data_IF_441375401284
#
_entry.id   IF_441375401284
#
_cell.length_a   1.000
_cell.length_b   1.000
_cell.length_c   1.000
_cell.angle_alpha   90.00
_cell.angle_beta   90.00
_cell.angle_gamma   90.00
#
_symmetry.space_group_name_H-M   'P 1'
#
loop_
_entity.id
_entity.type
_entity.pdbx_description
1 polymer ?
#
# COMPACT_ATOMS: atom_id res chain seq x y z
N UNK A 1 -4.62 21.37 -23.56
CA UNK A 1 -4.05 21.57 -24.33
C UNK A 1 -3.20 19.97 -24.14
N UNK A 2 -3.01 19.57 -25.46
CA UNK A 2 -2.43 17.97 -25.60
C UNK A 2 -1.22 18.43 -26.21
N UNK A 3 0.57 18.53 -25.68
CA UNK A 3 1.47 18.44 -26.17
C UNK A 3 1.57 16.93 -26.83
N UNK A 4 1.50 17.05 -28.49
CA UNK A 4 2.40 15.73 -29.64
C UNK A 4 3.45 15.60 -28.64
N UNK A 5 3.82 14.90 -27.82
CA UNK A 5 4.67 13.69 -27.35
C UNK A 5 5.55 13.53 -28.34
N UNK A 6 6.55 13.49 -28.90
CA UNK A 6 6.96 12.87 -30.57
C UNK A 6 7.32 11.68 -30.17
N UNK A 7 6.83 10.88 -30.86
CA UNK A 7 6.95 9.56 -31.26
C UNK A 7 8.12 9.06 -31.38
N UNK A 8 8.62 8.21 -30.51
CA UNK A 8 9.94 7.74 -30.66
C UNK A 8 10.41 6.55 -31.45
N UNK A 9 9.42 6.22 -32.08
CA UNK A 9 9.34 5.13 -33.16
C UNK A 9 8.53 5.42 -33.81
N UNK A 10 8.79 5.37 -35.32
CA UNK A 10 7.90 5.58 -36.63
C UNK A 10 6.62 4.61 -36.63
N UNK A 11 5.41 4.79 -37.28
CA UNK A 11 4.53 4.15 -37.52
C UNK A 11 5.37 2.78 -38.84
N UNK A 12 5.08 1.19 -38.54
CA UNK A 12 5.73 0.38 -39.45
C UNK A 12 7.46 0.75 -39.27
N UNK A 13 7.76 1.05 -38.43
CA UNK A 13 10.04 0.93 -38.21
C UNK A 13 9.79 -0.04 -37.77
N UNK A 14 10.70 -1.53 -38.39
CA UNK A 14 11.25 -2.34 -38.51
C UNK A 14 11.73 -2.71 -37.18
N UNK A 15 11.23 -3.04 -35.98
CA UNK A 15 12.07 -3.18 -34.89
C UNK A 15 13.14 -4.23 -34.75
N UNK A 16 14.53 -3.99 -35.06
CA UNK A 16 14.71 -5.44 -35.54
C UNK A 16 14.73 -6.32 -34.03
N UNK A 17 14.72 -7.96 -34.56
CA UNK A 17 14.93 -8.96 -33.61
C UNK A 17 16.64 -9.04 -33.20
N UNK A 18 16.88 -7.93 -32.94
CA UNK A 18 18.10 -8.19 -32.48
C UNK A 18 18.37 -6.73 -30.96
N UNK A 19 17.79 -5.91 -31.48
CA UNK A 19 17.71 -4.52 -30.47
C UNK A 19 16.62 -4.51 -29.53
N UNK A 20 16.87 -5.13 -28.48
CA UNK A 20 16.15 -5.68 -27.15
C UNK A 20 16.00 -4.49 -26.03
N UNK A 21 16.60 -3.38 -26.26
CA UNK A 21 16.36 -2.58 -24.86
C UNK A 21 15.12 -1.35 -24.81
N UNK A 22 14.33 -1.61 -25.73
CA UNK A 22 13.28 -0.68 -26.27
C UNK A 22 12.42 -1.22 -25.27
N UNK A 23 11.51 -0.47 -24.93
CA UNK A 23 10.40 -0.41 -23.85
C UNK A 23 9.05 0.45 -24.73
N UNK A 24 8.04 -0.04 -24.75
CA UNK A 24 7.07 -0.48 -25.47
C UNK A 24 6.26 0.00 -24.70
N UNK A 25 4.81 1.05 -24.76
CA UNK A 25 3.51 1.47 -24.52
C UNK A 25 2.85 0.61 -25.46
N UNK A 26 1.74 -0.34 -25.36
CA UNK A 26 0.75 -0.72 -26.79
C UNK A 26 -0.94 -0.70 -25.65
N UNK A 27 -1.63 -0.03 -26.70
CA UNK A 27 -2.98 0.36 -25.71
C UNK A 27 -4.06 -0.55 -26.64
N UNK A 28 -4.64 -1.19 -25.86
CA UNK A 28 -5.62 -2.05 -25.88
C UNK A 28 -6.45 -1.69 -27.42
N UNK A 29 -7.03 -2.26 -28.52
CA UNK A 29 -8.21 -2.32 -29.13
C UNK A 29 -9.54 -1.16 -28.90
N UNK A 30 -9.54 -2.25 -27.82
CA UNK A 30 -10.78 -1.40 -27.32
C UNK A 30 -10.83 -0.29 -26.05
N UNK A 31 -9.58 0.36 -26.10
CA UNK A 31 -9.33 1.40 -24.95
C UNK A 31 -9.93 2.46 -25.27
N UNK A 32 -11.05 2.80 -24.09
CA UNK A 32 -12.26 3.61 -23.92
C UNK A 32 -11.67 4.68 -22.76
N UNK A 33 -12.20 6.03 -22.67
CA UNK A 33 -12.14 6.71 -21.84
C UNK A 33 -13.01 6.37 -20.83
N UNK A 34 -12.62 5.94 -19.48
CA UNK A 34 -13.49 5.83 -18.13
C UNK A 34 -14.12 6.99 -18.11
N UNK A 35 -15.23 5.57 -17.22
CA UNK A 35 -16.59 6.30 -16.73
C UNK A 35 -16.69 5.83 -15.46
N UNK A 36 -17.43 7.28 -15.00
CA UNK A 36 -17.54 7.85 -13.88
C UNK A 36 -19.54 7.76 -13.21
N UNK A 37 -19.95 6.88 -12.59
CA UNK A 37 -21.63 7.00 -12.15
C UNK A 37 -21.63 7.16 -10.81
N UNK A 38 -22.35 8.54 -10.52
CA UNK A 38 -22.56 9.10 -8.97
C UNK A 38 -23.62 8.83 -8.54
N UNK A 39 -24.18 8.28 -8.27
CA UNK A 39 -25.56 8.11 -7.31
C UNK A 39 -25.69 9.05 -6.35
N UNK A 40 -26.77 10.03 -6.10
CA UNK A 40 -26.30 10.48 -4.74
C UNK A 40 -28.16 10.89 -3.93
N UNK A 41 -28.62 10.22 -2.94
CA UNK A 41 -29.50 10.49 -2.01
C UNK A 41 -29.74 10.96 -1.18
N UNK A 42 -29.92 12.25 -1.16
CA UNK A 42 -29.83 13.53 0.53
C UNK A 42 -31.46 13.91 1.00
N UNK A 43 -31.49 13.81 2.38
CA UNK A 43 -32.33 14.43 3.02
C UNK A 43 -31.24 15.45 4.00
N UNK A 44 -32.22 16.29 4.16
CA UNK A 44 -32.13 17.64 5.02
C UNK A 44 -33.12 17.81 5.69
N UNK A 45 -33.21 17.76 7.25
CA UNK A 45 -34.28 17.91 8.00
C UNK A 45 -33.70 19.17 9.22
N UNK A 46 -34.69 20.20 9.25
CA UNK A 46 -35.18 21.10 10.51
C UNK A 46 -35.30 20.13 11.86
N UNK A 47 -34.36 19.96 12.66
CA UNK A 47 -34.95 19.01 13.87
C UNK A 47 -35.51 20.61 14.68
N UNK A 48 -34.67 21.67 14.86
CA UNK A 48 -35.33 22.76 15.63
C UNK A 48 -35.20 23.95 14.57
N UNK A 49 -35.73 25.22 15.40
CA UNK A 49 -35.17 26.88 14.36
C UNK A 49 -34.24 26.52 14.69
N UNK A 50 -32.90 25.91 15.13
CA UNK A 50 -31.64 26.20 15.43
C UNK A 50 -30.47 25.08 14.83
N UNK A 51 -31.28 23.47 14.81
CA UNK A 51 -30.35 22.69 14.69
C UNK A 51 -31.21 22.29 13.34
N UNK A 52 -30.19 21.84 12.82
CA UNK A 52 -30.38 21.15 11.45
C UNK A 52 -29.45 19.93 10.77
N UNK A 53 -29.72 18.71 10.31
CA UNK A 53 -29.41 17.54 10.35
C UNK A 53 -29.43 16.94 8.64
N UNK A 54 -28.41 16.90 8.37
CA UNK A 54 -28.54 16.64 7.03
C UNK A 54 -27.71 15.06 6.74
N UNK A 55 -28.67 14.19 5.88
CA UNK A 55 -28.26 12.76 5.85
C UNK A 55 -28.04 12.67 4.31
N UNK A 56 -26.73 12.13 4.04
CA UNK A 56 -26.37 11.66 2.65
C UNK A 56 -25.65 10.52 2.45
N UNK A 57 -26.22 9.96 1.38
CA UNK A 57 -25.58 8.24 0.67
C UNK A 57 -24.93 8.52 -0.49
N UNK A 58 -23.89 8.39 -1.16
CA UNK A 58 -23.17 9.21 -2.00
C UNK A 58 -22.69 7.72 -2.75
N UNK A 59 -22.59 6.46 -3.36
CA UNK A 59 -22.22 5.83 -4.09
C UNK A 59 -21.98 6.43 -5.15
N UNK A 60 -20.68 5.78 -5.88
CA UNK A 60 -19.90 6.28 -7.09
C UNK A 60 -19.34 5.02 -7.60
N UNK A 61 -19.24 4.67 -8.91
CA UNK A 61 -18.68 3.32 -9.46
C UNK A 61 -17.97 4.22 -10.79
N UNK A 62 -16.47 3.74 -10.82
CA UNK A 62 -15.98 3.59 -11.65
C UNK A 62 -15.41 2.61 -12.88
N UNK A 63 -16.00 2.63 -13.71
CA UNK A 63 -15.70 1.23 -14.81
C UNK A 63 -14.94 2.17 -15.85
N UNK A 64 -14.30 0.62 -16.41
CA UNK A 64 -13.27 0.96 -17.12
C UNK A 64 -12.19 1.84 -17.28
N UNK A 65 -11.44 2.24 -15.74
CA UNK A 65 -10.33 2.31 -15.34
C UNK A 65 -9.32 2.75 -15.93
N UNK A 66 -8.22 3.54 -16.12
CA UNK A 66 -7.41 3.21 -16.95
C UNK A 66 -6.42 2.18 -16.23
N UNK A 67 -6.12 0.99 -16.67
CA UNK A 67 -5.16 0.53 -16.00
C UNK A 67 -3.93 -0.24 -17.17
N UNK A 68 -2.99 -0.70 -16.40
CA UNK A 68 -1.63 -1.38 -16.93
C UNK A 68 -1.42 -3.00 -16.54
N UNK A 69 -1.01 -3.68 -17.47
CA UNK A 69 -0.69 -5.23 -17.60
C UNK A 69 1.13 -4.95 -18.55
N UNK A 70 1.76 -5.90 -17.66
CA UNK A 70 3.08 -5.89 -18.57
C UNK A 70 2.87 -7.55 -19.20
N UNK A 71 3.34 -7.19 -20.44
CA UNK A 71 2.78 -8.76 -21.37
C UNK A 71 4.12 -9.58 -21.49
N UNK A 72 5.29 -8.85 -21.11
CA UNK A 72 6.58 -9.29 -20.80
C UNK A 72 7.10 -9.78 -19.68
N UNK A 73 5.71 -10.73 -19.00
CA UNK A 73 5.78 -11.32 -17.63
C UNK A 73 6.26 -12.35 -17.85
N UNK A 74 7.59 -12.85 -16.59
CA UNK A 74 7.46 -14.57 -16.86
C UNK A 74 6.32 -15.30 -16.81
N UNK A 75 6.57 -16.32 -18.11
CA UNK A 75 5.70 -17.59 -17.51
C UNK A 75 6.86 -18.72 -17.27
N UNK A 76 5.58 -19.21 -15.90
CA UNK A 76 6.53 -20.03 -15.44
C UNK A 76 5.41 -21.40 -15.14
N UNK A 77 4.31 -21.10 -15.48
CA UNK A 77 3.07 -22.37 -15.46
C UNK A 77 2.77 -23.03 -16.60
N UNK A 78 2.74 -22.48 -17.74
CA UNK A 78 2.58 -23.13 -19.16
C UNK A 78 3.58 -23.72 -19.84
N UNK A 79 4.74 -23.41 -19.50
CA UNK A 79 5.88 -24.05 -20.29
C UNK A 79 6.68 -25.09 -19.25
N UNK A 80 6.35 -25.53 -18.33
CA UNK A 80 6.60 -26.73 -17.41
C UNK A 80 7.85 -26.20 -16.63
N UNK A 81 7.78 -24.76 -16.53
CA UNK A 81 9.70 -24.22 -15.76
C UNK A 81 8.39 -24.88 -13.68
N UNK A 82 7.94 -24.14 -14.06
CA UNK A 82 7.42 -24.15 -12.51
C UNK A 82 7.74 -26.00 -12.43
N UNK A 83 7.34 -26.98 -12.77
CA UNK A 83 8.16 -27.94 -12.40
C UNK A 83 9.45 -28.66 -12.22
N UNK A 84 10.21 -28.04 -13.37
CA UNK A 84 11.32 -27.95 -13.36
C UNK A 84 12.37 -27.31 -12.10
N UNK A 85 11.73 -26.10 -12.02
CA UNK A 85 12.24 -25.63 -10.58
C UNK A 85 11.83 -26.24 -9.29
N UNK A 86 11.26 -26.53 -9.34
CA UNK A 86 10.31 -26.98 -7.57
C UNK A 86 11.49 -28.46 -7.87
N UNK A 87 11.44 -29.39 -8.96
CA UNK A 87 12.64 -30.37 -8.96
C UNK A 87 13.83 -29.92 -8.52
N UNK A 88 14.55 -28.51 -9.24
CA UNK A 88 15.59 -28.03 -8.67
C UNK A 88 15.98 -27.94 -7.17
N UNK A 89 14.72 -27.35 -6.77
CA UNK A 89 14.63 -26.68 -5.44
C UNK A 89 14.80 -28.03 -4.95
N UNK A 90 13.94 -28.82 -4.75
CA UNK A 90 14.41 -30.22 -4.24
C UNK A 90 15.86 -30.96 -3.82
N UNK A 91 16.19 -30.49 -4.79
CA UNK A 91 17.83 -30.88 -5.62
C UNK A 91 17.77 -32.08 -6.15
N UNK A 92 16.73 -32.37 -7.12
CA UNK A 92 16.70 -33.30 -8.69
C UNK A 92 17.39 -32.71 -9.39
N UNK A 93 17.44 -33.35 -10.60
CA UNK A 93 17.92 -33.12 -11.88
C UNK A 93 16.71 -32.69 -13.35
N UNK A 94 16.19 -31.79 -13.44
CA UNK A 94 14.97 -31.95 -14.49
C UNK A 94 15.62 -31.62 -15.82
N UNK A 95 15.31 -32.47 -16.52
CA UNK A 95 15.79 -32.80 -18.20
C UNK A 95 15.61 -31.22 -18.92
N UNK A 96 14.92 -30.42 -18.91
CA UNK A 96 14.76 -29.10 -18.87
C UNK A 96 15.92 -28.26 -19.30
N UNK A 97 16.51 -28.67 -17.66
CA UNK A 97 17.77 -27.40 -17.86
C UNK A 97 19.08 -27.72 -18.37
N UNK A 98 19.14 -29.49 -18.13
CA UNK A 98 20.07 -30.29 -19.13
C UNK A 98 20.02 -29.63 -20.54
N UNK A 99 18.79 -29.42 -21.14
CA UNK A 99 18.42 -29.62 -22.78
C UNK A 99 18.62 -27.63 -22.67
N UNK A 100 18.28 -26.92 -21.95
CA UNK A 100 18.26 -25.34 -21.94
C UNK A 100 19.52 -24.78 -22.15
N UNK A 101 20.45 -25.89 -20.82
CA UNK A 101 21.40 -25.32 -20.77
C UNK A 101 23.27 -25.98 -21.18
N UNK A 102 22.61 -27.10 -22.13
CA UNK A 102 23.38 -27.87 -22.65
C UNK A 102 24.49 -26.89 -22.91
N UNK A 103 26.13 -27.00 -22.57
CA UNK A 103 27.45 -26.79 -23.24
C UNK A 103 27.33 -25.27 -22.54
N UNK A 104 26.78 -24.58 -21.45
CA UNK A 104 26.84 -23.74 -20.85
C UNK A 104 27.51 -23.56 -20.09
N UNK A 105 28.65 -22.72 -19.40
CA UNK A 105 29.12 -22.87 -18.11
C UNK A 105 28.52 -21.59 -17.36
N UNK A 106 28.29 -21.93 -16.13
CA UNK A 106 27.78 -20.95 -14.77
C UNK A 106 28.56 -20.53 -14.14
N UNK A 107 29.87 -20.95 -14.26
CA UNK A 107 30.78 -20.76 -13.05
C UNK A 107 31.03 -21.75 -12.74
N UNK A 108 30.72 -23.18 -12.90
CA UNK A 108 30.97 -24.18 -11.48
C UNK A 108 30.94 -25.39 -13.03
N UNK A 109 31.02 -25.21 -13.97
CA UNK A 109 31.45 -26.67 -14.52
C UNK A 109 30.09 -26.67 -16.19
N UNK A 110 30.55 -27.18 -17.43
CA UNK A 110 29.85 -27.48 -18.41
C UNK A 110 28.08 -28.24 -18.21
N UNK A 111 27.39 -27.80 -18.36
CA UNK A 111 26.18 -28.36 -18.20
C UNK A 111 25.79 -29.12 -19.33
N UNK A 112 25.83 -30.93 -19.30
CA UNK A 112 25.96 -31.83 -20.11
C UNK A 112 27.20 -32.64 -20.01
N UNK A 113 27.80 -32.27 -18.98
CA UNK A 113 29.88 -32.54 -19.67
C UNK A 113 29.84 -32.95 -18.11
N UNK A 114 29.87 -32.12 -17.12
CA UNK A 114 30.41 -32.01 -15.15
C UNK A 114 29.10 -31.80 -14.72
N UNK A 115 28.28 -31.28 -15.24
CA UNK A 115 27.13 -31.21 -14.09
C UNK A 115 26.00 -30.79 -15.15
N UNK A 116 24.80 -31.10 -14.37
CA UNK A 116 23.51 -31.31 -14.44
C UNK A 116 23.43 -29.69 -14.47
N UNK A 117 21.94 -29.46 -15.80
CA UNK A 117 21.48 -27.91 -15.84
C UNK A 117 20.81 -27.44 -14.35
N UNK A 118 20.25 -28.26 -13.53
CA UNK A 118 19.74 -28.20 -12.45
C UNK A 118 20.59 -27.88 -11.03
N UNK A 119 21.93 -29.02 -11.37
CA UNK A 119 22.79 -28.16 -10.50
C UNK A 119 23.85 -27.17 -10.76
N UNK A 120 23.98 -26.99 -12.54
CA UNK A 120 24.42 -25.93 -12.41
C UNK A 120 23.48 -23.85 -11.87
N UNK A 121 22.55 -24.37 -11.75
CA UNK A 121 21.39 -23.28 -11.64
C UNK A 121 21.63 -23.23 -9.66
N UNK A 122 21.36 -24.04 -9.18
CA UNK A 122 21.60 -24.43 -7.86
C UNK A 122 23.56 -23.91 -7.43
N UNK A 123 24.49 -24.15 -8.04
CA UNK A 123 25.73 -23.58 -7.42
C UNK A 123 25.79 -21.90 -7.73
N UNK A 124 25.00 -21.07 -9.11
CA UNK A 124 25.07 -20.50 -8.97
C UNK A 124 24.34 -18.91 -8.58
N UNK A 125 25.37 -18.05 -7.67
CA UNK A 125 24.53 -16.98 -7.13
C UNK A 125 23.72 -16.23 -6.97
N UNK A 126 23.34 -16.41 -8.66
CA UNK A 126 22.18 -15.04 -9.62
C UNK A 126 20.88 -16.05 -8.78
N UNK A 127 20.98 -17.40 -9.05
CA UNK A 127 19.79 -18.31 -9.41
C UNK A 127 19.54 -19.19 -8.16
N UNK A 128 20.48 -19.46 -6.97
CA UNK A 128 20.18 -20.37 -6.33
C UNK A 128 19.26 -19.60 -5.04
N UNK A 129 19.54 -18.16 -4.96
CA UNK A 129 18.63 -17.38 -3.49
C UNK A 129 16.97 -17.68 -4.31
N UNK A 130 16.56 -17.26 -5.36
CA UNK A 130 15.57 -17.12 -6.16
C UNK A 130 14.74 -18.89 -5.93
N UNK A 131 15.56 -19.76 -6.31
CA UNK A 131 15.18 -21.04 -6.43
C UNK A 131 14.67 -21.75 -4.96
N UNK A 132 15.86 -21.53 -4.01
CA UNK A 132 15.96 -21.10 -2.44
C UNK A 132 14.47 -21.23 -1.62
N UNK A 133 13.98 -19.88 -2.20
CA UNK A 133 13.26 -19.25 -1.82
C UNK A 133 11.42 -19.54 -2.63
N UNK A 134 11.54 -19.83 -4.03
CA UNK A 134 10.41 -20.36 -4.64
C UNK A 134 9.83 -18.89 -5.54
N UNK A 135 10.85 -18.12 -5.55
CA UNK A 135 10.70 -17.20 -6.61
C UNK A 135 10.69 -17.15 -7.79
N UNK A 136 10.31 -18.14 -8.54
CA UNK A 136 10.90 -18.50 -10.08
C UNK A 136 10.04 -17.94 -10.86
N UNK A 137 9.18 -16.66 -10.97
CA UNK A 137 9.21 -15.82 -11.89
C UNK A 137 10.96 -14.57 -12.23
N UNK A 138 11.11 -14.74 -10.45
CA UNK A 138 12.86 -13.84 -10.68
C UNK A 138 13.80 -14.33 -11.32
N UNK A 139 13.50 -15.79 -11.16
CA UNK A 139 14.15 -16.84 -11.64
C UNK A 139 14.30 -17.30 -13.11
N UNK A 140 13.24 -17.08 -13.36
CA UNK A 140 12.64 -17.26 -15.08
C UNK A 140 13.21 -15.91 -15.68
N UNK A 141 12.65 -14.74 -15.31
CA UNK A 141 13.16 -13.19 -15.62
C UNK A 141 14.52 -13.51 -15.87
N UNK A 142 15.65 -14.15 -14.74
CA UNK A 142 17.17 -13.86 -15.39
C UNK A 142 17.69 -15.08 -16.04
N UNK A 143 16.68 -15.86 -15.99
CA UNK A 143 17.17 -17.18 -17.27
C UNK A 143 16.99 -16.26 -18.19
N UNK A 144 15.78 -15.55 -18.60
CA UNK A 144 15.43 -15.00 -20.30
C UNK A 144 16.34 -13.76 -20.43
N UNK A 145 16.89 -13.46 -19.36
CA UNK A 145 18.18 -11.94 -19.83
C UNK A 145 19.18 -12.29 -19.74
N UNK A 146 19.64 -13.21 -18.94
CA UNK A 146 21.50 -13.57 -18.89
C UNK A 146 22.09 -14.16 -20.29
N UNK A 147 23.24 -13.88 -20.30
CA UNK A 147 23.66 -13.97 -21.59
C UNK A 147 25.39 -14.58 -21.42
N UNK A 148 25.07 -16.17 -21.54
CA UNK A 148 26.69 -16.32 -21.59
C UNK A 148 26.90 -17.57 -22.36
N UNK A 149 27.91 -17.99 -23.16
CA UNK A 149 28.68 -18.31 -23.82
C UNK A 149 27.93 -18.06 -25.43
N UNK A 150 27.64 -16.98 -25.68
CA UNK A 150 27.61 -16.43 -26.77
C UNK A 150 28.15 -14.82 -27.16
N UNK A 151 29.01 -15.05 -28.86
CA UNK A 151 29.62 -13.63 -29.10
C UNK A 151 28.02 -12.91 -29.94
N UNK A 152 26.97 -12.60 -29.22
CA UNK A 152 26.23 -12.13 -29.06
C UNK A 152 26.63 -10.04 -28.98
N UNK A 153 25.84 -9.30 -29.72
CA UNK A 153 25.56 -8.06 -29.49
C UNK A 153 25.49 -7.53 -28.02
N UNK A 154 26.11 -6.74 -27.51
CA UNK A 154 25.61 -6.01 -26.07
C UNK A 154 24.45 -5.80 -25.88
N UNK A 155 23.60 -6.47 -24.93
CA UNK A 155 21.78 -6.25 -24.82
C UNK A 155 20.97 -7.64 -25.43
N UNK A 156 21.32 -8.16 -26.16
CA UNK A 156 20.54 -9.17 -26.51
C UNK A 156 19.39 -9.97 -25.47
N UNK A 157 18.30 -9.57 -24.98
CA UNK A 157 17.63 -11.14 -24.11
C UNK A 157 17.37 -12.13 -24.45
N UNK A 158 17.33 -12.71 -23.94
CA UNK A 158 17.00 -14.68 -24.14
C UNK A 158 18.60 -15.32 -24.62
N UNK A 159 19.70 -14.95 -24.66
CA UNK A 159 21.35 -15.77 -24.78
C UNK A 159 21.00 -16.74 -24.47
N UNK A 160 20.57 -17.28 -23.22
CA UNK A 160 21.00 -18.88 -23.03
C UNK A 160 19.81 -19.61 -23.65
N UNK A 161 18.64 -18.88 -23.86
CA UNK A 161 17.75 -19.89 -24.81
C UNK A 161 18.46 -20.42 -26.32
N UNK A 162 18.65 -18.94 -27.10
CA UNK A 162 19.28 -19.30 -28.13
C UNK A 162 20.38 -20.18 -28.57
N UNK A 163 21.27 -20.16 -27.44
CA UNK A 163 22.35 -21.23 -27.32
C UNK A 163 22.05 -22.94 -27.06
N UNK A 164 21.15 -22.70 -26.93
CA UNK A 164 21.05 -24.21 -26.69
C UNK A 164 20.52 -24.45 -27.94
N UNK A 165 19.66 -23.83 -28.79
CA UNK A 165 19.13 -24.18 -30.28
C UNK A 165 17.99 -24.84 -29.49
N UNK A 166 17.73 -25.29 -28.21
CA UNK A 166 16.07 -25.73 -28.29
C UNK A 166 15.21 -25.27 -27.72
N UNK A 167 14.79 -24.35 -27.70
CA UNK A 167 13.86 -23.46 -27.61
C UNK A 167 13.87 -22.17 -27.68
N UNK A 168 12.25 -21.73 -28.60
CA UNK A 168 12.33 -20.81 -28.90
C UNK A 168 12.44 -19.39 -28.16
N UNK A 169 12.96 -17.97 -28.56
CA UNK A 169 13.47 -17.21 -27.92
C UNK A 169 11.76 -16.33 -26.81
N UNK A 170 10.86 -16.75 -27.14
CA UNK A 170 9.52 -16.53 -26.50
C UNK A 170 9.03 -17.83 -25.63
N UNK A 171 10.38 -18.44 -25.00
CA UNK A 171 9.58 -19.42 -24.58
C UNK A 171 9.74 -19.21 -22.85
N UNK A 172 10.06 -18.34 -22.75
CA UNK A 172 9.79 -17.51 -21.10
C UNK A 172 9.33 -16.40 -20.97
N UNK A 173 9.50 -15.26 -21.85
CA UNK A 173 8.71 -14.04 -22.39
C UNK A 173 7.92 -13.95 -23.65
N UNK A 174 6.40 -13.30 -23.53
CA UNK A 174 6.20 -13.62 -24.82
C UNK A 174 6.52 -13.00 -26.02
N UNK A 175 7.03 -11.53 -25.63
CA UNK A 175 8.01 -10.92 -27.05
C UNK A 175 9.23 -10.27 -25.95
N UNK A 176 9.97 -11.33 -26.06
CA UNK A 176 11.69 -11.42 -25.88
C UNK A 176 12.47 -10.05 -26.58
N UNK A 177 11.51 -9.35 -27.37
CA UNK A 177 12.37 -8.60 -28.41
C UNK A 177 12.54 -6.95 -27.60
N UNK A 178 11.86 -6.91 -26.95
CA UNK A 178 11.34 -5.88 -26.37
C UNK A 178 12.16 -6.07 -24.77
N UNK A 179 12.85 -5.14 -24.21
CA UNK A 179 12.88 -5.03 -22.81
C UNK A 179 11.42 -5.15 -22.07
N UNK A 180 10.96 -4.14 -22.05
CA UNK A 180 9.28 -4.10 -21.35
C UNK A 180 8.23 -3.75 -22.27
N UNK A 181 7.32 -4.44 -22.08
CA UNK A 181 5.87 -4.07 -23.14
C UNK A 181 4.76 -4.15 -21.81
N UNK A 182 4.09 -2.72 -21.66
CA UNK A 182 3.39 -2.42 -21.17
C UNK A 182 1.92 -2.52 -21.94
N UNK A 183 1.31 -3.08 -21.94
CA UNK A 183 -0.39 -3.05 -22.39
C UNK A 183 -1.30 -2.15 -21.23
N UNK A 184 -1.48 -1.32 -21.77
CA UNK A 184 -2.88 -0.12 -21.39
C UNK A 184 -4.10 -0.11 -21.69
N UNK A 185 -4.64 -0.80 -20.98
CA UNK A 185 -6.03 -1.24 -20.80
C UNK A 185 -7.41 -0.13 -19.96
N UNK A 186 -8.46 -1.00 -19.70
CA UNK A 186 -9.35 -0.28 -19.05
C UNK A 186 -9.59 -1.61 -17.68
N UNK A 187 -8.88 -2.30 -17.26
CA UNK A 187 -8.75 -3.52 -16.35
C UNK A 187 -9.21 -2.93 -15.22
N UNK A 188 -8.90 -1.75 -14.45
CA UNK A 188 -9.33 -0.78 -13.37
C UNK A 188 -10.76 -1.20 -13.30
N UNK A 189 -10.86 -0.85 -11.76
CA UNK A 189 -12.75 -0.58 -11.70
C UNK A 189 -12.41 -0.16 -10.20
N UNK A 190 -13.74 1.24 -9.68
CA UNK A 190 -13.80 0.94 -8.35
C UNK A 190 -15.06 1.33 -7.96
N UNK A 191 -15.59 0.72 -7.20
CA UNK A 191 -17.19 1.15 -6.12
C UNK A 191 -16.67 1.45 -4.79
N UNK A 192 -17.52 2.89 -4.77
CA UNK A 192 -17.57 3.84 -3.45
C UNK A 192 -18.65 3.89 -2.93
N UNK A 193 -19.15 2.99 -1.80
CA UNK A 193 -20.30 3.96 -0.84
C UNK A 193 -19.68 4.56 -0.11
N UNK A 194 -20.66 5.49 0.38
CA UNK A 194 -20.30 6.47 2.02
C UNK A 194 -21.89 6.37 2.57
N UNK A 195 -21.92 7.04 3.64
CA UNK A 195 -23.01 7.56 4.24
C UNK A 195 -22.40 9.04 4.69
N UNK A 196 -22.79 10.04 5.01
CA UNK A 196 -22.42 11.10 5.60
C UNK A 196 -23.90 11.43 6.48
N UNK A 197 -23.66 12.00 7.86
CA UNK A 197 -24.40 12.64 8.59
C UNK A 197 -23.90 13.87 8.90
N UNK A 198 -24.66 14.96 9.11
CA UNK A 198 -23.74 16.25 9.55
C UNK A 198 -25.53 16.89 10.12
N UNK A 199 -24.85 17.23 11.45
CA UNK A 199 -25.04 18.33 12.27
C UNK A 199 -24.85 19.51 12.91
N UNK A 200 -25.74 20.28 11.89
CA UNK A 200 -25.53 21.82 11.94
C UNK A 200 -26.12 22.86 13.09
N UNK A 201 -25.63 23.32 14.16
CA UNK A 201 -26.38 23.63 15.17
C UNK A 201 -25.59 25.35 14.72
N UNK A 202 -27.01 26.11 14.82
CA UNK A 202 -26.88 27.73 14.58
C UNK A 202 -26.72 28.51 15.48
N UNK A 203 -26.28 29.70 15.35
CA UNK A 203 -25.93 30.09 16.49
C UNK A 203 -26.92 30.20 18.07
N UNK A 204 -26.72 29.71 18.98
CA UNK A 204 -27.31 29.62 19.99
C UNK A 204 -26.93 30.29 21.60
N UNK A 205 -27.07 31.39 22.32
CA UNK A 205 -26.28 31.72 23.09
C UNK A 205 -24.80 32.26 23.17
N UNK A 206 -24.20 32.23 21.87
CA UNK A 206 -22.93 32.46 21.82
C UNK A 206 -21.92 30.79 21.39
N UNK A 207 -23.12 30.30 20.92
CA UNK A 207 -22.29 28.28 20.76
C UNK A 207 -23.18 28.31 19.00
N UNK A 208 -22.03 28.25 18.40
CA UNK A 208 -21.95 27.11 17.16
C UNK A 208 -21.69 25.97 17.24
N UNK A 209 -21.69 24.93 16.42
CA UNK A 209 -21.10 23.96 16.22
C UNK A 209 -21.13 22.82 14.59
N UNK A 210 -20.71 22.32 14.58
CA UNK A 210 -20.73 21.85 13.04
C UNK A 210 -19.85 20.11 13.67
N UNK A 211 -21.09 19.27 13.27
CA UNK A 211 -19.97 17.87 13.39
C UNK A 211 -20.64 16.96 12.27
N UNK A 212 -19.63 15.96 11.81
CA UNK A 212 -19.57 15.39 10.34
C UNK A 212 -19.34 13.82 10.55
N UNK A 213 -20.02 12.94 10.33
CA UNK A 213 -19.48 11.54 10.17
C UNK A 213 -19.88 11.21 8.73
N UNK A 214 -18.61 10.09 8.34
CA UNK A 214 -18.54 9.91 7.22
C UNK A 214 -18.25 7.93 7.36
N UNK A 215 -19.05 7.34 7.23
CA UNK A 215 -18.73 6.03 6.72
C UNK A 215 -18.75 5.55 5.46
N UNK A 216 -17.47 4.96 5.23
CA UNK A 216 -17.02 4.94 3.62
C UNK A 216 -16.64 3.15 3.80
N UNK A 217 -16.81 2.72 1.90
CA UNK A 217 -15.91 1.55 1.74
C UNK A 217 -16.24 1.68 0.08
N UNK A 218 -14.53 1.92 0.06
CA UNK A 218 -13.65 2.02 -1.31
C UNK A 218 -12.89 0.50 -1.16
N UNK A 219 -13.99 -0.26 -2.56
CA UNK A 219 -13.42 -1.57 -3.11
C UNK A 219 -13.25 -2.12 -4.56
N UNK A 220 -12.28 -1.89 -5.49
CA UNK A 220 -12.19 -2.00 -6.88
C UNK A 220 -11.22 -2.97 -7.18
N UNK A 221 -10.45 -3.15 -8.45
CA UNK A 221 -9.43 -3.91 -8.99
C UNK A 221 -8.37 -2.72 -9.19
N UNK A 222 -7.12 -2.42 -8.61
CA UNK A 222 -6.32 -1.46 -9.14
C UNK A 222 -5.19 -2.32 -9.82
N UNK A 223 -4.53 -1.59 -11.13
CA UNK A 223 -3.05 -2.38 -11.39
C UNK A 223 -1.95 -1.48 -10.92
N UNK A 224 -2.05 -0.29 -10.56
CA UNK A 224 -0.90 0.50 -9.95
C UNK A 224 -1.30 0.24 -8.96
N UNK A 225 -0.59 -0.57 -7.85
CA UNK A 225 0.10 -0.50 -6.15
C UNK A 225 0.91 1.02 -5.97
N UNK A 226 0.60 1.55 -5.50
CA UNK A 226 1.53 3.33 -4.97
C UNK A 226 1.84 3.00 -3.34
N UNK A 227 1.97 1.84 -3.30
CA UNK A 227 2.74 1.36 -1.59
C UNK A 227 4.33 0.38 -2.26
N UNK A 228 5.10 1.41 -1.58
CA UNK A 228 6.81 0.94 -1.23
C UNK A 228 7.34 -0.21 -1.41
N UNK A 229 6.38 -1.55 -1.21
CA UNK A 229 6.39 -2.64 -0.91
C UNK A 229 6.84 -3.78 -1.81
N UNK A 230 6.16 -3.81 -2.58
CA UNK A 230 5.70 -4.84 -3.68
C UNK A 230 5.76 -4.02 -5.22
N UNK A 231 6.01 -5.00 -6.27
CA UNK A 231 5.92 -4.01 -7.60
C UNK A 231 4.74 -3.92 -8.12
N UNK A 232 4.30 -3.02 -9.08
CA UNK A 232 3.10 -2.64 -10.06
C UNK A 232 2.40 -4.07 -10.93
N UNK A 233 1.32 -4.48 -10.72
CA UNK A 233 1.37 -5.48 -11.11
C UNK A 233 -0.44 -6.27 -10.87
N UNK A 234 -0.83 -7.21 -11.30
CA UNK A 234 -1.47 -8.12 -10.48
C UNK A 234 -1.29 -9.42 -10.13
N UNK A 235 -1.48 -9.91 -9.27
CA UNK A 235 -1.22 -10.78 -8.51
C UNK A 235 -1.31 -12.41 -9.30
N UNK A 236 -1.90 -12.15 -10.15
CA UNK A 236 -2.46 -13.42 -11.65
C UNK A 236 -2.85 -12.56 -12.87
N UNK A 237 -2.30 -12.75 -13.44
CA UNK A 237 -2.60 -12.17 -14.83
C UNK A 237 -3.58 -12.75 -15.41
N UNK A 238 -3.98 -14.33 -15.34
CA UNK A 238 -4.83 -14.94 -15.95
C UNK A 238 -6.40 -15.00 -15.14
N UNK A 239 -5.95 -14.19 -13.40
CA UNK A 239 -7.59 -13.73 -12.98
C UNK A 239 -7.37 -12.59 -11.91
N UNK A 240 -7.42 -11.51 -12.86
CA UNK A 240 -6.90 -9.97 -12.48
C UNK A 240 -8.29 -10.02 -11.33
N UNK A 241 -9.54 -10.55 -11.48
CA UNK A 241 -10.75 -10.29 -10.60
C UNK A 241 -9.93 -10.74 -9.06
N UNK A 242 -9.10 -11.81 -8.96
CA UNK A 242 -8.78 -12.20 -7.45
C UNK A 242 -8.31 -10.74 -6.87
N UNK A 243 -7.76 -9.29 -7.61
CA UNK A 243 -7.37 -8.68 -7.09
C UNK A 243 -8.55 -7.33 -6.49
N UNK A 244 -9.91 -7.85 -6.38
CA UNK A 244 -11.02 -6.98 -6.05
C UNK A 244 -10.76 -7.14 -4.82
N UNK A 245 -10.55 -6.01 -3.89
CA UNK A 245 -10.37 -5.27 -2.84
C UNK A 245 -10.55 -4.32 -2.10
N UNK A 246 -10.64 -4.01 -0.95
CA UNK A 246 -10.44 -2.48 -0.57
C UNK A 246 -9.55 -1.60 -1.13
N UNK A 247 -10.16 -0.40 -1.48
CA UNK A 247 -8.94 0.59 -2.35
C UNK A 247 -7.93 1.47 -1.25
N UNK A 248 -6.98 1.90 -1.31
CA UNK A 248 -5.64 2.26 -0.45
C UNK A 248 -6.59 3.53 0.11
N UNK A 249 -7.68 4.41 -1.01
CA UNK A 249 -8.31 5.38 -0.16
C UNK A 249 -9.56 5.23 0.52
N UNK A 250 -9.86 3.90 0.87
CA UNK A 250 -10.80 4.06 1.64
C UNK A 250 -11.00 4.06 3.59
N UNK A 251 -11.51 4.68 3.99
CA UNK A 251 -11.30 5.27 5.11
C UNK A 251 -12.84 4.92 5.94
N UNK A 252 -12.67 3.59 6.73
CA UNK A 252 -14.35 3.11 7.60
C UNK A 252 -15.12 4.21 7.76
N UNK A 253 -14.37 4.90 8.73
CA UNK A 253 -15.00 6.16 9.69
C UNK A 253 -14.18 7.60 9.32
N UNK A 254 -14.89 8.23 9.33
CA UNK A 254 -14.11 9.59 9.42
C UNK A 254 -15.15 10.41 10.44
N UNK A 255 -14.59 11.40 11.08
CA UNK A 255 -15.25 12.20 11.83
C UNK A 255 -14.59 13.61 12.55
N UNK A 256 -15.41 14.68 11.80
CA UNK A 256 -14.73 15.92 12.59
C UNK A 256 -16.17 16.32 12.90
N UNK A 257 -15.77 17.01 13.51
CA UNK A 257 -16.79 18.13 14.66
C UNK A 257 -15.63 19.53 14.86
N UNK A 258 -16.47 20.61 14.65
CA UNK A 258 -15.91 21.92 15.10
C UNK A 258 -16.58 23.03 15.83
N UNK A 259 -16.48 23.61 16.90
CA UNK A 259 -17.48 24.76 16.84
C UNK A 259 -16.86 25.82 17.98
N UNK A 260 -17.43 26.77 17.84
CA UNK A 260 -17.09 27.96 18.24
C UNK A 260 -18.21 28.06 19.63
N UNK A 261 -17.74 28.62 21.05
CA UNK A 261 -17.82 28.75 22.66
C UNK A 261 -18.05 30.38 22.56
N UNK A 262 -18.58 31.40 22.73
CA UNK A 262 -18.32 32.58 23.72
C UNK A 262 -18.52 31.97 25.35
N UNK A 263 -17.70 32.10 26.14
CA UNK A 263 -17.36 31.55 27.45
C UNK A 263 -18.74 32.29 28.22
N UNK A 264 -19.27 31.80 29.24
CA UNK A 264 -19.94 32.32 30.11
C UNK A 264 -19.29 33.44 31.07
N UNK A 265 -17.83 34.30 30.96
CA UNK A 265 -17.92 35.37 31.82
C UNK A 265 -18.11 36.33 31.25
N UNK A 266 -18.57 37.54 32.12
CA UNK A 266 -18.40 38.66 32.28
C UNK A 266 -20.03 39.27 32.40
N UNK A 267 -20.10 40.64 32.18
CA UNK A 267 -21.54 41.31 32.76
C UNK A 267 -22.56 40.64 32.14
N UNK A 268 -23.67 40.05 32.91
CA UNK A 268 -24.75 39.99 32.32
C UNK A 268 -24.73 38.24 31.67
N UNK A 269 -23.54 37.46 31.83
CA UNK A 269 -23.50 36.11 31.78
C UNK A 269 -23.59 35.46 33.31
N UNK A 270 -23.35 33.84 33.23
CA UNK A 270 -23.38 33.03 33.95
C UNK A 270 -22.70 33.04 35.47
N UNK A 271 -21.42 33.17 34.54
CA UNK A 271 -20.42 33.73 35.61
C UNK A 271 -19.93 34.92 35.48
N UNK A 272 -19.91 35.80 36.82
CA UNK A 272 -19.57 37.17 36.87
C UNK A 272 -20.37 37.90 36.56
N UNK A 273 -21.64 38.13 36.32
CA UNK A 273 -22.61 38.34 35.81
C UNK A 273 -22.99 39.69 37.12
N UNK A 274 -22.08 40.07 37.59
CA UNK A 274 -22.30 41.27 38.58
C UNK A 274 -21.00 42.12 38.58
N UNK A 275 -20.38 41.76 37.99
CA UNK A 275 -19.32 42.26 37.60
C UNK A 275 -18.90 43.79 36.94
N UNK A 276 -18.47 44.97 37.32
CA UNK A 276 -18.78 46.31 36.71
C UNK A 276 -17.29 46.32 36.74
N UNK A 277 -16.80 47.57 35.57
CA UNK A 277 -15.54 48.42 36.17
C UNK A 277 -14.43 47.24 35.36
N UNK A 278 -13.08 47.54 36.08
CA UNK A 278 -12.53 47.15 35.23
C UNK A 278 -12.46 46.09 35.55
N UNK A 279 -12.95 45.17 36.48
CA UNK A 279 -13.28 43.58 36.71
C UNK A 279 -13.84 42.76 35.68
N UNK A 280 -14.79 43.48 35.51
CA UNK A 280 -15.56 42.91 34.67
C UNK A 280 -14.67 43.09 32.65
N UNK A 281 -14.29 44.32 32.67
CA UNK A 281 -13.21 44.05 31.51
C UNK A 281 -12.15 42.93 31.25
N UNK A 282 -11.87 42.56 32.30
CA UNK A 282 -10.92 41.35 32.87
C UNK A 282 -11.19 39.86 32.39
N UNK A 283 -12.69 39.84 32.81
CA UNK A 283 -13.24 38.54 32.36
C UNK A 283 -13.99 38.59 31.32
N UNK A 284 -14.59 39.31 30.56
CA UNK A 284 -15.45 39.33 29.30
C UNK A 284 -14.68 39.24 27.73
N UNK A 285 -15.23 38.59 27.43
CA UNK A 285 -14.97 38.56 25.64
C UNK A 285 -14.10 37.40 25.71
N UNK A 286 -14.08 36.24 25.99
CA UNK A 286 -13.45 35.03 25.43
C UNK A 286 -14.45 34.08 24.77
N UNK A 287 -13.55 33.60 23.54
CA UNK A 287 -14.16 32.97 23.03
C UNK A 287 -13.30 31.65 23.12
N UNK A 288 -13.48 30.53 22.52
CA UNK A 288 -13.11 29.14 22.72
C UNK A 288 -13.20 28.60 21.15
N UNK A 289 -12.39 28.14 20.51
CA UNK A 289 -13.00 27.29 19.32
C UNK A 289 -12.24 25.83 19.50
N UNK A 290 -13.01 24.82 18.88
CA UNK A 290 -12.29 23.68 19.16
C UNK A 290 -12.45 22.72 17.72
N UNK A 291 -11.42 22.19 17.51
CA UNK A 291 -11.63 20.78 16.36
C UNK A 291 -11.27 19.53 16.66
N UNK A 292 -12.10 18.48 16.38
CA UNK A 292 -11.66 17.26 16.81
C UNK A 292 -11.55 16.47 15.23
N UNK A 293 -10.41 15.84 14.96
CA UNK A 293 -10.78 15.25 14.35
C UNK A 293 -10.36 13.44 14.26
N UNK A 294 -11.34 12.66 13.76
CA UNK A 294 -11.17 11.28 14.06
C UNK A 294 -11.20 10.54 12.59
N UNK A 295 -9.92 9.97 12.28
CA UNK A 295 -9.81 9.25 11.24
C UNK A 295 -9.60 7.95 11.39
N UNK A 296 -10.34 6.95 11.03
CA UNK A 296 -9.92 5.05 10.75
C UNK A 296 -8.69 5.03 9.69
N UNK A 297 -7.94 3.72 9.81
CA UNK A 297 -6.44 3.32 9.12
C UNK A 297 -7.11 3.19 7.93
N UNK A 298 -5.79 3.00 6.92
CA UNK A 298 -6.52 2.50 5.84
C UNK A 298 -6.34 1.47 5.88
N UNK A 299 -6.71 0.33 4.90
CA UNK A 299 -6.53 -0.98 4.66
C UNK A 299 -5.28 -1.22 3.90
N UNK A 300 -4.39 -2.35 5.05
CA UNK A 300 -2.77 -2.50 4.80
C UNK A 300 -3.15 -3.93 4.12
N UNK A 301 -1.99 -3.93 3.07
CA UNK A 301 -1.21 -5.46 2.65
C UNK A 301 -0.67 -5.98 3.50
N UNK A 302 -0.82 -7.16 3.81
CA UNK A 302 0.20 -8.22 4.51
C UNK A 302 1.10 -8.89 3.36
N UNK A 303 2.38 -9.02 3.59
CA UNK A 303 3.38 -8.92 2.60
C UNK A 303 3.98 -10.61 2.39
N UNK A 304 3.97 -11.24 1.85
CA UNK A 304 4.78 -12.49 1.30
C UNK A 304 5.50 -12.53 0.44
N UNK A 305 6.39 -13.59 0.20
CA UNK A 305 7.13 -13.88 -1.55
C UNK A 305 6.65 -13.65 -2.40
N UNK A 306 6.56 -13.32 -3.55
CA UNK A 306 6.31 -13.56 -4.69
C UNK A 306 6.41 -14.96 -5.73
N UNK A 307 5.11 -15.91 -4.91
CA UNK A 307 5.80 -17.05 -5.70
C UNK A 307 4.79 -17.52 -6.94
N UNK A 308 3.96 -16.46 -7.38
CA UNK A 308 3.08 -16.87 -8.82
C UNK A 308 3.53 -15.73 -9.82
N UNK A 309 3.29 -14.40 -9.88
CA UNK A 309 3.94 -13.26 -10.54
C UNK A 309 4.72 -12.04 -9.48
N UNK A 310 3.50 -10.79 -9.00
CA UNK A 310 4.09 -10.25 -8.41
C UNK A 310 2.78 -10.07 -7.28
N UNK A 311 2.67 -9.36 -5.98
CA UNK A 311 2.25 -9.04 -5.12
C UNK A 311 1.57 -9.62 -4.27
N UNK A 312 3.25 -11.05 -3.52
CA UNK A 312 2.68 -12.13 -2.92
C UNK A 312 2.07 -11.70 -1.51
N UNK A 313 0.65 -12.44 -1.57
CA UNK A 313 0.05 -12.64 -0.13
C UNK A 313 0.27 -13.63 0.63
N UNK A 314 0.72 -14.11 1.73
CA UNK A 314 0.69 -15.27 3.01
C UNK A 314 -0.40 -15.90 2.86
N UNK A 315 -0.32 -17.27 2.71
CA UNK A 315 -0.93 -18.25 3.28
C UNK A 315 -1.85 -18.17 4.16
N UNK A 316 -2.99 -18.12 5.15
CA UNK A 316 -3.50 -18.67 6.16
C UNK A 316 -3.72 -19.56 6.82
N UNK A 317 -2.97 -19.82 8.01
CA UNK A 317 -3.16 -21.40 8.47
C UNK A 317 -3.15 -21.14 10.07
N UNK A 318 -3.71 -20.12 10.54
CA UNK A 318 -3.96 -20.03 11.51
C UNK A 318 -4.79 -18.51 12.06
N UNK A 319 -5.38 -18.84 13.46
CA UNK A 319 -6.10 -17.30 13.33
C UNK A 319 -4.98 -16.21 13.28
N UNK A 320 -5.60 -15.28 12.30
CA UNK A 320 -4.92 -14.12 12.37
C UNK A 320 -6.17 -12.94 12.42
N UNK A 321 -5.70 -11.67 13.31
CA UNK A 321 -6.57 -10.47 13.55
C UNK A 321 -6.45 -9.84 12.12
N UNK A 322 -7.26 -9.65 11.98
CA UNK A 322 -7.74 -8.16 10.34
C UNK A 322 -7.65 -6.74 11.42
N UNK A 323 -7.50 -6.40 12.31
CA UNK A 323 -7.17 -5.44 13.33
C UNK A 323 -6.32 -5.36 14.31
N UNK A 324 -5.41 -4.21 14.53
CA UNK A 324 -4.93 -4.37 15.34
C UNK A 324 -4.56 -2.90 16.52
N UNK A 325 -3.74 -3.08 17.50
CA UNK A 325 -3.84 -1.69 18.28
C UNK A 325 -2.39 -1.38 18.58
N UNK A 326 -2.25 -0.27 17.82
CA UNK A 326 -0.65 0.24 18.40
C UNK A 326 -0.33 0.61 20.04
N UNK A 327 0.41 -0.45 20.20
CA UNK A 327 1.01 -0.45 21.58
C UNK A 327 2.60 0.52 21.08
N UNK A 328 2.37 1.40 21.74
CA UNK A 328 3.95 2.45 22.54
C UNK A 328 5.05 1.83 23.52
N UNK A 329 5.76 1.57 23.22
CA UNK A 329 6.82 0.87 24.13
C UNK A 329 6.81 2.12 25.23
N UNK A 330 6.74 1.16 26.54
CA UNK A 330 6.72 2.04 28.16
C UNK A 330 8.01 2.01 28.02
N UNK A 331 8.79 0.84 27.95
CA UNK A 331 10.54 0.71 28.56
C UNK A 331 11.17 1.57 27.71
N UNK A 332 11.93 2.47 28.92
CA UNK A 332 12.78 3.40 27.79
C UNK A 332 13.69 3.18 26.63
N UNK A 333 14.18 1.95 26.84
CA UNK A 333 15.48 1.43 25.59
C UNK A 333 14.46 1.33 24.28
N UNK A 334 12.79 0.97 23.70
CA UNK A 334 12.61 0.77 23.20
C UNK A 334 11.57 1.81 22.28
N UNK A 335 12.49 2.21 21.08
CA UNK A 335 12.31 3.70 20.25
C UNK A 335 10.58 3.19 19.16
N UNK A 336 10.37 1.84 19.13
CA UNK A 336 9.63 1.83 18.17
C UNK A 336 7.98 1.31 18.57
N UNK A 337 6.89 1.80 17.81
CA UNK A 337 5.46 1.22 18.84
C UNK A 337 5.18 -0.06 17.76
N UNK A 338 4.53 -1.12 17.93
CA UNK A 338 4.29 -2.17 17.29
C UNK A 338 2.59 -2.37 17.38
N UNK A 339 1.73 -2.34 16.27
CA UNK A 339 0.41 -2.88 15.44
C UNK A 339 -0.25 -3.96 16.54
N UNK A 340 0.95 -4.62 16.95
CA UNK A 340 0.15 -6.28 17.09
C UNK A 340 0.47 -6.32 18.70
N UNK A 341 0.57 -6.09 19.57
CA UNK A 341 1.31 -5.40 20.66
C UNK A 341 2.69 -6.53 20.39
N UNK A 342 3.34 -7.25 19.78
CA UNK A 342 4.46 -8.16 19.90
C UNK A 342 4.43 -9.08 20.08
N UNK A 343 3.35 -9.79 19.83
CA UNK A 343 2.49 -11.20 19.70
C UNK A 343 3.36 -12.27 19.05
N UNK A 344 3.67 -11.58 17.36
CA UNK A 344 4.08 -12.48 16.51
C UNK A 344 5.92 -12.52 16.55
N UNK A 345 6.08 -13.89 16.10
CA UNK A 345 7.64 -13.97 16.49
C UNK A 345 7.85 -14.57 14.95
N UNK A 346 8.80 -13.96 13.85
CA UNK A 346 9.28 -14.80 12.67
C UNK A 346 10.29 -16.25 12.93
N UNK A 347 9.24 -16.85 12.79
CA UNK A 347 10.47 -18.45 12.76
C UNK A 347 10.97 -19.03 11.01
N UNK A 348 11.47 -19.68 10.76
CA UNK A 348 11.82 -20.17 9.73
C UNK A 348 10.94 -20.82 9.03
N UNK A 349 10.37 -20.36 7.72
CA UNK A 349 9.39 -21.09 7.14
C UNK A 349 9.28 -22.97 6.79
N UNK A 350 8.08 -23.37 6.85
CA UNK A 350 8.37 -24.50 6.71
C UNK A 350 8.48 -25.52 5.34
N UNK A 351 7.89 -24.28 3.97
CA UNK A 351 8.67 -24.76 3.17
C UNK A 351 10.17 -24.41 2.65
N UNK A 352 10.86 -23.89 3.53
CA UNK A 352 12.36 -24.34 3.91
C UNK A 352 13.38 -25.53 3.83
N UNK A 353 12.24 -26.43 4.81
CA UNK A 353 12.79 -28.33 4.94
C UNK A 353 12.30 -28.75 3.66
N UNK A 354 11.77 -28.44 2.66
CA UNK A 354 11.83 -29.11 1.36
C UNK A 354 12.83 -29.11 0.44
N UNK A 355 13.96 -27.83 0.67
CA UNK A 355 14.48 -27.19 0.24
C UNK A 355 15.98 -28.41 0.35
N UNK A 356 16.85 -28.64 -1.15
CA UNK A 356 17.81 -29.04 -1.59
C UNK A 356 18.96 -28.81 0.23
N UNK A 357 19.64 -29.81 0.53
CA UNK A 357 20.75 -29.72 1.42
C UNK A 357 21.67 -28.54 1.26
N UNK A 358 21.76 -28.08 -0.35
CA UNK A 358 23.24 -27.40 -0.92
C UNK A 358 22.18 -25.96 -1.09
N UNK A 359 21.18 -26.10 -0.96
CA UNK A 359 20.04 -24.65 -1.20
C UNK A 359 19.90 -24.25 0.33
N UNK A 360 19.66 -25.10 1.22
CA UNK A 360 19.24 -24.26 2.50
C UNK A 360 19.35 -23.46 3.02
N UNK A 361 20.92 -22.55 3.08
CA UNK A 361 21.35 -21.74 3.70
C UNK A 361 21.49 -20.64 2.74
N UNK A 362 20.51 -20.83 1.44
CA UNK A 362 19.60 -19.13 1.05
C UNK A 362 18.03 -19.62 1.15
N UNK A 363 17.33 -19.98 1.85
CA UNK A 363 16.55 -19.82 2.01
C UNK A 363 15.30 -18.74 3.42
N UNK A 364 15.86 -18.23 3.00
CA UNK A 364 15.49 -16.92 3.72
C UNK A 364 14.11 -16.22 4.32
N UNK A 365 13.59 -17.29 3.77
CA UNK A 365 11.51 -17.34 3.76
C UNK A 365 11.65 -17.47 5.42
N UNK A 366 10.37 -16.27 6.12
CA UNK A 366 10.24 -16.75 7.31
C UNK A 366 9.02 -16.89 7.44
N UNK A 367 7.70 -17.24 8.09
CA UNK A 367 6.62 -17.75 8.64
C UNK A 367 6.21 -16.55 9.60
N UNK A 368 4.95 -16.08 9.97
CA UNK A 368 4.59 -15.99 11.42
C UNK A 368 4.25 -17.18 12.02
N UNK A 369 4.69 -16.95 13.71
CA UNK A 369 4.64 -17.74 14.67
C UNK A 369 3.59 -17.11 15.97
N UNK A 370 2.57 -17.42 16.38
CA UNK A 370 1.66 -16.93 17.43
C UNK A 370 3.00 -17.15 18.83
N UNK A 371 2.41 -16.50 20.28
CA UNK A 371 3.29 -16.71 21.37
C UNK A 371 3.17 -18.17 21.89
N UNK A 372 2.40 -19.41 21.39
CA UNK A 372 2.64 -20.79 21.46
C UNK A 372 3.49 -21.44 20.61
N UNK A 373 4.15 -20.58 19.74
CA UNK A 373 4.77 -21.35 18.67
C UNK A 373 3.97 -21.47 17.56
N UNK A 374 2.97 -21.92 17.32
CA UNK A 374 2.03 -22.25 16.23
C UNK A 374 1.85 -21.30 14.96
N UNK A 375 2.40 -21.61 13.92
CA UNK A 375 2.44 -20.44 12.57
C UNK A 375 0.93 -20.18 12.24
N UNK A 376 1.00 -18.95 12.04
CA UNK A 376 0.00 -18.12 12.03
C UNK A 376 -0.42 -18.24 9.92
N UNK A 377 0.75 -17.22 9.65
CA UNK A 377 0.62 -17.08 8.34
C UNK A 377 2.02 -17.38 7.72
N UNK A 378 2.23 -18.19 6.55
CA UNK A 378 3.31 -18.51 6.05
C UNK A 378 3.58 -17.86 4.20
N UNK A 379 4.46 -18.15 3.84
CA UNK A 379 4.48 -18.10 2.48
C UNK A 379 3.85 -18.91 1.35
N UNK A 380 3.03 -18.74 0.71
CA UNK A 380 2.44 -19.70 0.13
C UNK A 380 3.40 -20.65 -1.03
N UNK A 381 2.63 -21.97 -1.32
CA UNK A 381 3.51 -22.47 -2.07
C UNK A 381 3.63 -21.93 -3.93
N UNK A 382 5.41 -22.33 -4.07
CA UNK A 382 5.63 -21.47 -5.15
C UNK A 382 4.17 -22.11 -6.70
N UNK A 383 3.92 -21.14 -7.74
CA UNK A 383 3.17 -21.22 -8.43
C UNK A 383 1.77 -21.19 -8.03
N UNK A 384 1.14 -20.26 -6.60
CA UNK A 384 0.13 -20.67 -5.90
C UNK A 384 0.20 -18.85 -5.39
N UNK A 385 -0.76 -18.31 -5.27
CA UNK A 385 -1.64 -17.36 -4.51
C UNK A 385 -1.95 -17.33 -2.99
N UNK A 386 -1.09 -16.39 -2.00
CA UNK A 386 -1.24 -16.70 -0.96
C UNK A 386 -3.14 -16.34 -0.15
N UNK A 387 -3.54 -17.30 0.08
CA UNK A 387 -5.25 -17.32 0.76
C UNK A 387 -5.57 -16.56 1.96
N UNK A 388 -4.70 -15.35 2.24
CA UNK A 388 -5.01 -14.35 3.14
C UNK A 388 -5.48 -13.29 2.00
N UNK A 389 -5.43 -12.79 1.28
CA UNK A 389 -5.75 -12.08 -0.17
C UNK A 389 -5.00 -10.57 0.81
N UNK A 390 -5.74 -9.57 -0.67
CA UNK A 390 -5.01 -8.03 -0.80
C UNK A 390 -5.89 -7.25 0.24
N UNK A 391 -5.07 -6.51 1.17
CA UNK A 391 -5.49 -5.08 2.07
C UNK A 391 -6.34 -5.82 2.75
N UNK A 392 -6.42 -6.98 3.67
CA UNK A 392 -7.56 -6.80 4.86
C UNK A 392 -7.26 -6.86 6.20
N UNK A 393 -5.92 -5.96 6.52
CA UNK A 393 -5.98 -5.68 7.69
C UNK A 393 -6.51 -3.74 7.67
N UNK A 394 -6.34 -3.58 8.48
CA UNK A 394 -7.10 -2.08 8.74
C UNK A 394 -5.84 -1.23 9.80
N UNK A 395 -5.15 -0.28 9.04
CA UNK A 395 -4.34 -0.29 9.67
C UNK A 395 -4.37 0.63 10.94
N UNK A 396 -3.32 1.04 11.72
CA UNK A 396 -3.88 2.71 12.35
C UNK A 396 -4.23 3.80 12.07
N UNK A 397 -5.21 4.06 13.03
CA UNK A 397 -6.20 5.25 12.62
C UNK A 397 -5.57 6.53 13.32
N UNK A 398 -6.19 7.61 13.36
CA UNK A 398 -5.39 9.00 13.42
C UNK A 398 -6.50 9.79 14.46
N UNK A 399 -5.90 10.56 15.19
CA UNK A 399 -6.69 11.29 15.85
C UNK A 399 -6.10 12.31 16.54
N UNK A 400 -6.38 14.04 16.60
CA UNK A 400 -5.93 15.27 16.73
C UNK A 400 -7.19 15.42 17.75
N UNK A 401 -6.95 16.91 18.48
CA UNK A 401 -7.81 17.72 19.14
C UNK A 401 -7.24 19.42 19.19
N UNK A 402 -7.16 19.83 18.34
CA UNK A 402 -6.90 21.21 18.03
C UNK A 402 -8.04 22.21 18.94
N UNK A 403 -7.24 23.61 19.76
CA UNK A 403 -8.05 24.15 20.17
C UNK A 403 -7.50 25.91 19.99
N UNK A 404 -8.10 26.66 19.89
CA UNK A 404 -7.71 28.00 19.95
C UNK A 404 -9.14 28.84 21.65
N UNK A 405 -8.34 29.68 22.21
CA UNK A 405 -8.49 30.49 22.61
C UNK A 405 -8.29 31.94 22.57
N UNK A 406 -9.25 32.78 22.31
CA UNK A 406 -9.34 34.41 22.27
C UNK A 406 -10.38 34.79 23.26
N UNK A 407 -9.53 36.08 23.86
CA UNK A 407 -9.89 37.34 24.98
C UNK A 407 -9.49 38.35 23.53
N UNK A 408 -10.98 39.26 24.19
CA UNK A 408 -10.78 40.87 23.50
C UNK A 408 -11.15 41.80 24.14
N UNK A 409 -10.19 42.18 24.60
CA UNK A 409 -10.42 43.52 25.53
C UNK A 409 -10.22 45.17 25.23
N UNK A 410 -11.67 45.80 25.57
CA UNK A 410 -11.87 47.48 25.07
C UNK A 410 -11.16 48.24 26.34
N UNK A 411 -9.86 48.80 25.51
CA UNK A 411 -8.89 49.50 26.37
C UNK A 411 -9.29 50.45 26.59
N UNK A 412 -9.74 51.23 25.25
CA UNK A 412 -10.34 52.91 25.55
C UNK A 412 -11.38 52.60 24.18
N UNK A 413 -12.24 53.91 23.93
CA UNK A 413 -13.24 54.04 23.13
C UNK A 413 -12.98 53.46 21.76
N UNK A 414 -11.73 54.35 21.12
CA UNK A 414 -11.06 53.47 20.07
C UNK A 414 -10.27 52.65 20.12
N UNK A 415 -9.96 51.71 20.78
CA UNK A 415 -8.50 50.95 21.19
C UNK A 415 -9.24 49.65 21.62
N UNK A 416 -8.86 48.55 20.85
CA UNK A 416 -9.12 46.54 21.44
C UNK A 416 -7.64 46.29 20.95
N UNK A 417 -7.27 45.32 22.44
CA UNK A 417 -6.71 44.58 22.11
C UNK A 417 -7.13 43.03 21.98
N UNK A 418 -6.65 42.67 20.98
CA UNK A 418 -7.00 40.70 21.07
C UNK A 418 -6.03 40.37 21.42
N UNK A 419 -5.74 39.13 22.54
CA UNK A 419 -4.87 38.34 22.76
C UNK A 419 -5.60 36.33 22.48
N UNK A 420 -4.78 36.10 21.10
CA UNK A 420 -5.21 34.24 20.86
C UNK A 420 -4.35 33.43 20.91
N UNK A 421 -4.45 32.40 21.42
CA UNK A 421 -3.66 31.10 21.80
C UNK A 421 -4.31 30.04 21.16
N UNK A 422 -3.52 29.63 20.25
CA UNK A 422 -3.73 28.43 19.41
C UNK A 422 -2.97 27.00 19.52
N UNK A 423 -3.75 26.06 19.88
CA UNK A 423 -2.67 24.58 19.99
C UNK A 423 -3.70 23.68 19.14
N UNK A 424 -2.48 23.29 18.46
CA UNK A 424 -2.24 22.16 17.94
C UNK A 424 -2.21 20.99 18.47
N UNK A 425 -3.04 19.67 18.60
CA UNK A 425 -2.92 18.61 19.42
C UNK A 425 -2.78 19.23 20.73
N UNK A 426 -3.73 19.86 21.24
CA UNK A 426 -3.49 20.08 22.61
C UNK A 426 -3.30 18.82 23.77
N UNK A 427 -3.57 17.53 23.45
CA UNK A 427 -3.46 16.36 24.23
C UNK A 427 -1.89 15.53 23.67
N UNK A 428 -1.25 16.11 23.18
CA UNK A 428 -0.02 15.73 22.34
C UNK A 428 0.00 13.82 21.89
N UNK A 429 -1.42 14.35 21.58
CA UNK A 429 -1.68 12.53 20.83
C UNK A 429 -0.38 12.15 19.70
N UNK A 430 -0.20 10.67 19.63
CA UNK A 430 0.81 10.75 18.63
C UNK A 430 0.21 9.79 17.68
N UNK A 431 0.42 10.60 16.37
CA UNK A 431 -0.10 9.92 15.07
C UNK A 431 0.85 8.97 14.27
N UNK A 432 0.46 7.61 14.29
CA UNK A 432 1.29 6.72 14.12
C UNK A 432 1.80 6.28 12.27
N UNK A 433 2.91 5.91 12.42
CA UNK A 433 2.68 5.46 10.52
C UNK A 433 2.05 4.19 10.48
N UNK A 434 2.64 3.77 9.38
CA UNK A 434 2.16 1.80 9.05
C UNK A 434 3.09 1.51 9.49
N UNK A 435 2.73 0.21 10.07
CA UNK A 435 3.41 -0.96 10.52
C UNK A 435 3.92 -1.51 9.15
N UNK A 436 4.97 -2.23 9.71
CA UNK A 436 6.08 -3.40 8.65
C UNK A 436 5.30 -4.67 8.29
N UNK A 437 4.12 -5.13 7.64
CA UNK A 437 3.51 -6.31 7.65
C UNK A 437 4.24 -7.27 6.30
N UNK A 438 5.28 -7.11 6.10
CA UNK A 438 6.13 -8.66 5.77
C UNK A 438 6.74 -9.53 6.39
N UNK A 439 5.89 -10.34 6.13
CA UNK A 439 6.30 -11.69 7.04
C UNK A 439 7.35 -12.46 6.93
N UNK A 440 8.30 -11.84 5.99
CA UNK A 440 9.83 -12.18 6.02
C UNK A 440 10.73 -11.31 6.05
N UNK A 441 10.65 -10.52 6.72
CA UNK A 441 11.47 -9.20 7.76
C UNK A 441 11.15 -9.72 9.41
N UNK A 442 12.19 -9.74 10.34
CA UNK A 442 12.39 -9.70 11.77
C UNK A 442 11.34 -8.53 12.63
N UNK A 443 10.75 -7.34 11.69
CA UNK A 443 10.23 -6.32 12.24
C UNK A 443 8.97 -6.69 12.18
N UNK A 444 8.22 -7.26 12.17
CA UNK A 444 6.71 -7.50 11.67
C UNK A 444 5.60 -7.29 12.80
N UNK A 445 5.21 -5.99 12.20
CA UNK A 445 4.05 -5.58 12.87
C UNK A 445 4.63 -4.07 13.58
N UNK A 446 5.95 -3.46 13.48
CA UNK A 446 6.99 -3.07 13.77
C UNK A 446 6.41 -1.70 13.91
N UNK A 447 6.18 -0.24 14.07
CA UNK A 447 6.35 1.11 13.35
C UNK A 447 7.37 2.11 13.69
N UNK A 448 7.92 2.31 12.81
CA UNK A 448 9.04 3.32 12.75
C UNK A 448 8.91 4.85 12.69
N UNK A 449 7.73 5.03 12.74
CA UNK A 449 7.23 6.49 12.18
C UNK A 449 6.34 7.03 13.13
N UNK A 450 5.96 8.19 13.45
CA UNK A 450 5.58 9.01 14.91
C UNK A 450 5.54 10.16 14.29
N UNK A 451 4.24 10.39 13.88
CA UNK A 451 3.98 12.42 13.64
C UNK A 451 3.14 13.03 15.05
N UNK A 452 2.69 14.04 14.56
CA UNK A 452 1.63 14.47 15.57
C UNK A 452 2.47 15.49 16.38
N UNK A 453 2.91 16.45 16.20
CA UNK A 453 3.50 17.55 17.69
C UNK A 453 2.61 18.71 18.39
N UNK A 454 2.02 19.03 19.53
CA UNK A 454 1.58 20.16 19.79
C UNK A 454 2.78 20.74 19.57
N UNK A 455 1.97 22.01 18.79
CA UNK A 455 2.32 23.35 18.67
C UNK A 455 1.34 24.43 18.92
N UNK A 456 1.90 25.27 20.05
CA UNK A 456 1.45 26.26 20.48
C UNK A 456 1.87 27.52 19.75
N UNK A 457 0.95 28.65 19.27
CA UNK A 457 1.15 29.86 18.91
C UNK A 457 0.25 30.71 19.62
N UNK A 458 0.98 31.65 19.67
CA UNK A 458 0.31 33.01 20.36
C UNK A 458 0.57 34.10 19.65
N UNK A 459 -0.55 35.22 19.54
CA UNK A 459 -0.86 36.11 18.54
C UNK A 459 -1.15 37.30 19.63
N UNK A 460 -0.94 38.43 19.25
CA UNK A 460 -1.44 40.07 20.16
C UNK A 460 -1.74 40.89 19.10
N UNK A 461 -3.08 41.21 18.89
CA UNK A 461 -3.51 42.18 17.99
C UNK A 461 -3.90 43.36 18.72
N UNK A 462 -3.29 44.87 17.93
CA UNK A 462 -3.94 45.85 18.68
C UNK A 462 -4.72 46.57 17.70
N UNK A 463 -5.88 46.91 17.62
CA UNK A 463 -6.43 47.88 16.63
C UNK A 463 -6.46 49.11 17.55
N UNK A 464 -6.52 50.01 16.82
CA UNK A 464 -6.20 51.45 17.24
C UNK A 464 -6.84 52.96 16.47
#
# INVERSE_FOLDING_TARGET
MVIPVPLTAKPFEVIPITQRAQNLTVFDANYTTPYVQTFTLGLTRSLTSKLTMDVKYVGTRGTKLTGSVALNDADVRNNGLLKALEITRAGGDAPLFDTMLKGVNLGSGVVGQAISGSEALRRNATFRAGIANGDFVAVARTLSSTNVGTTQPPLTNAGLLRSSGAFPPNFIVANPQFNEITWRTNADNSNYQSLQAQLNVRQIHGFNYQATYLWSRSLGVTSTLATTAQGSGFRDLQNQRADYTRLPSDRTHDFRSYGTFDLPFGPNKLLGGKTSGWAARLIEGWKLGTILSLTAGQPLNVVGRNTLYSNGTPEIVGAFPRKGEVVWPQNPGDIFGNFFGQQYKNVQDPGCAAVASTLTAFCTNTALADANGNIVLRNAASGQLGTLGLRTIEGPGSWSFDANLQKSVRVAEAKNLTLRVDATNVFNHPTPGNPNLNINTGTFGQINMKTGSRLLQAQLRFDF
#
